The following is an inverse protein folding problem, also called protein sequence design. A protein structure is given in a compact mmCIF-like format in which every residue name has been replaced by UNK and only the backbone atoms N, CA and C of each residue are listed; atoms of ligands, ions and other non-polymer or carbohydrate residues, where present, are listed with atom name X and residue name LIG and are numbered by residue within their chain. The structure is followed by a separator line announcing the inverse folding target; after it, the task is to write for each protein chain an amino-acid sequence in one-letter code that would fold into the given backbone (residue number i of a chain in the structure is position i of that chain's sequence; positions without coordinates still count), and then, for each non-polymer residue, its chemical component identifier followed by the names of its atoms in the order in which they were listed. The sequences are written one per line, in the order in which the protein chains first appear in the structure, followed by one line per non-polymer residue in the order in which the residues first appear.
data_IF_357919097914
#
_entry.id   IF_357919097914
#
_cell.length_a   1.000
_cell.length_b   1.000
_cell.length_c   1.000
_cell.angle_alpha   90.00
_cell.angle_beta   90.00
_cell.angle_gamma   90.00
#
_symmetry.space_group_name_H-M   'P 1'
#
loop_
_entity.id
_entity.type
_entity.pdbx_description
1 polymer ?
#
# COMPACT_ATOMS: atom_id res chain seq x y z
N UNK A 1 -7.23 24.23 -9.05
CA UNK A 1 -6.05 24.11 -8.66
C UNK A 1 -6.24 23.69 -6.82
N UNK A 2 -7.31 24.44 -6.07
CA UNK A 2 -7.57 24.75 -5.04
C UNK A 2 -8.33 23.19 -4.51
N UNK A 3 -8.67 22.75 -5.43
CA UNK A 3 -9.54 21.21 -4.61
C UNK A 3 -8.59 20.48 -4.54
N UNK A 4 -7.46 19.52 -4.70
CA UNK A 4 -6.73 18.92 -4.70
C UNK A 4 -6.01 18.64 -3.72
N UNK A 5 -5.86 19.49 -3.07
CA UNK A 5 -4.83 19.26 -1.38
C UNK A 5 -5.81 19.39 -0.35
N UNK A 6 -6.81 19.06 -0.55
CA UNK A 6 -7.88 18.13 0.26
C UNK A 6 -7.69 16.94 0.27
N UNK A 7 -7.96 16.36 -0.84
CA UNK A 7 -7.76 14.89 -0.54
C UNK A 7 -6.72 14.16 0.33
N UNK A 8 -5.04 14.95 -0.67
CA UNK A 8 -4.20 14.28 0.08
C UNK A 8 -4.18 14.56 1.80
N UNK A 9 -4.30 15.63 2.82
CA UNK A 9 -4.26 15.60 4.16
C UNK A 9 -4.99 14.69 4.53
N UNK A 10 -6.62 15.21 4.30
CA UNK A 10 -7.75 14.06 4.45
C UNK A 10 -7.57 12.44 4.60
N UNK A 11 -6.94 12.22 3.27
CA UNK A 11 -6.33 10.65 3.57
C UNK A 11 -5.05 10.29 4.46
N UNK A 12 -4.22 11.42 4.34
CA UNK A 12 -2.90 11.44 5.76
C UNK A 12 -3.02 11.36 7.00
N UNK A 13 -4.34 12.24 7.35
CA UNK A 13 -4.70 12.75 8.46
C UNK A 13 -5.61 11.13 9.30
N UNK A 14 -6.41 10.39 7.59
CA UNK A 14 -7.33 9.50 8.05
C UNK A 14 -6.26 8.52 8.61
N UNK A 15 -5.26 8.30 8.06
CA UNK A 15 -4.65 7.06 8.24
C UNK A 15 -3.38 7.38 9.70
N UNK A 16 -2.88 8.73 10.10
CA UNK A 16 -1.70 9.28 11.40
C UNK A 16 -2.93 9.06 12.10
N UNK A 17 -4.47 9.33 12.56
CA UNK A 17 -5.19 9.45 13.34
C UNK A 17 -6.05 8.42 13.69
N UNK A 18 -6.70 7.83 12.39
CA UNK A 18 -7.31 6.90 12.73
C UNK A 18 -6.32 5.32 12.63
N UNK A 19 -5.23 5.16 12.72
CA UNK A 19 -4.69 4.35 13.49
C UNK A 19 -4.65 3.96 14.75
N UNK A 20 -3.81 5.11 15.91
CA UNK A 20 -3.91 5.39 17.27
C UNK A 20 -5.08 4.98 17.64
N UNK A 21 -6.17 5.53 17.20
CA UNK A 21 -7.90 5.64 17.59
C UNK A 21 -8.30 4.09 17.38
N UNK A 22 -7.90 3.54 16.25
CA UNK A 22 -8.10 2.10 16.32
C UNK A 22 -7.46 1.39 17.01
N UNK A 23 -6.09 1.42 17.43
CA UNK A 23 -5.20 0.74 18.43
C UNK A 23 -5.70 1.01 19.90
N UNK A 24 -5.25 2.15 20.52
CA UNK A 24 -5.71 2.65 22.21
C UNK A 24 -7.36 2.46 22.46
N UNK A 25 -8.34 2.62 21.68
CA UNK A 25 -9.89 2.65 21.20
C UNK A 25 -10.45 1.60 20.75
N UNK A 26 -10.83 1.51 19.39
CA UNK A 26 -11.43 0.50 18.98
C UNK A 26 -11.69 0.77 17.66
N UNK A 27 -11.47 -0.14 16.98
CA UNK A 27 -11.52 0.10 15.62
C UNK A 27 -12.98 0.50 14.82
N UNK A 28 -14.00 0.18 15.63
CA UNK A 28 -15.61 0.71 14.84
C UNK A 28 -15.19 2.53 14.66
N UNK A 29 -15.03 3.19 15.30
CA UNK A 29 -15.03 4.51 14.94
C UNK A 29 -13.99 4.60 13.80
N UNK A 30 -13.57 3.81 13.60
CA UNK A 30 -12.46 3.97 11.92
C UNK A 30 -13.16 3.17 10.96
N UNK A 31 -13.47 2.04 11.69
CA UNK A 31 -14.23 2.12 10.47
C UNK A 31 -15.68 2.26 9.74
N UNK A 32 -16.25 3.06 10.65
CA UNK A 32 -17.60 3.89 10.51
C UNK A 32 -16.70 5.36 9.55
N UNK A 33 -15.75 5.70 10.01
CA UNK A 33 -15.32 6.82 8.99
C UNK A 33 -14.85 6.88 8.10
N UNK A 34 -13.64 5.53 7.67
CA UNK A 34 -13.12 5.33 6.52
C UNK A 34 -14.38 4.42 5.66
N UNK A 35 -15.62 3.71 5.92
CA UNK A 35 -16.21 3.24 5.12
C UNK A 35 -17.38 4.27 4.84
N UNK A 36 -17.65 5.58 5.42
CA UNK A 36 -18.30 6.54 4.97
C UNK A 36 -17.84 7.53 4.22
N UNK A 37 -16.51 7.73 4.22
CA UNK A 37 -15.61 8.61 3.58
C UNK A 37 -15.51 7.99 2.10
N UNK A 38 -15.32 6.51 2.15
CA UNK A 38 -14.92 5.67 0.86
C UNK A 38 -16.50 5.84 0.17
N UNK A 39 -17.46 5.79 1.18
CA UNK A 39 -18.65 5.86 -0.02
C UNK A 39 -19.10 7.88 -0.22
N UNK A 40 -18.87 8.32 0.54
CA UNK A 40 -18.58 9.60 -0.02
C UNK A 40 -18.11 10.00 -0.99
N UNK A 41 -16.96 9.66 -0.73
CA UNK A 41 -15.94 10.19 -2.56
C UNK A 41 -16.38 9.54 -3.49
N UNK A 42 -17.18 7.87 -3.07
CA UNK A 42 -17.55 7.13 -4.34
C UNK A 42 -19.03 7.80 -5.22
N UNK A 43 -19.57 8.15 -3.84
CA UNK A 43 -20.66 9.03 -4.94
C UNK A 43 -20.55 10.03 -5.20
N UNK A 44 -19.31 10.99 -5.00
CA UNK A 44 -18.93 11.73 -6.21
C UNK A 44 -18.00 12.00 -7.09
N UNK A 45 -17.07 10.76 -6.90
CA UNK A 45 -16.20 10.10 -7.63
C UNK A 45 -17.23 9.91 -9.55
N UNK A 46 -16.33 10.26 -10.30
CA UNK A 46 -16.53 9.89 -12.20
C UNK A 46 -16.49 8.64 -12.28
N UNK A 47 -17.14 7.89 -13.10
CA UNK A 47 -16.71 6.67 -13.42
C UNK A 47 -15.83 5.84 -13.47
N UNK A 48 -14.27 6.59 -14.38
CA UNK A 48 -13.35 6.01 -13.59
C UNK A 48 -12.89 5.93 -12.30
N UNK A 49 -13.05 6.87 -11.55
CA UNK A 49 -12.35 6.89 -10.30
C UNK A 49 -13.41 5.59 -9.94
N UNK A 50 -14.28 5.39 -10.04
CA UNK A 50 -15.46 4.81 -9.14
C UNK A 50 -15.17 3.27 -9.88
N UNK A 51 -15.11 2.68 -11.13
CA UNK A 51 -13.93 1.61 -11.33
C UNK A 51 -12.49 1.57 -10.48
N UNK A 52 -11.46 2.26 -10.57
CA UNK A 52 -10.51 2.17 -10.07
C UNK A 52 -10.62 1.83 -8.48
N UNK A 53 -11.83 2.53 -7.57
CA UNK A 53 -12.33 2.26 -6.45
C UNK A 53 -12.69 1.12 -6.03
N UNK A 54 -13.54 0.19 -6.68
CA UNK A 54 -13.98 -1.08 -6.62
C UNK A 54 -12.71 -1.96 -6.92
N UNK A 55 -11.60 -2.04 -8.10
CA UNK A 55 -10.85 -2.62 -8.50
C UNK A 55 -9.74 -2.38 -7.30
N UNK A 56 -9.26 -1.52 -6.80
CA UNK A 56 -8.77 -1.76 -5.59
C UNK A 56 -9.06 -2.10 -4.26
N UNK A 57 -10.37 -2.36 -4.20
CA UNK A 57 -10.54 -3.24 -3.03
C UNK A 57 -10.71 -4.40 -3.26
N UNK A 58 -11.05 -4.86 -4.57
CA UNK A 58 -11.20 -5.77 -5.05
C UNK A 58 -10.56 -6.82 -5.24
N UNK A 59 -8.96 -6.24 -5.65
CA UNK A 59 -7.57 -6.67 -5.39
C UNK A 59 -7.24 -6.77 -3.73
N UNK A 60 -7.28 -5.74 -2.74
CA UNK A 60 -6.71 -5.40 -1.93
C UNK A 60 -6.97 -6.57 -0.80
N UNK A 61 -8.58 -6.44 -0.41
CA UNK A 61 -9.32 -7.12 0.31
C UNK A 61 -8.83 -8.82 -0.01
N UNK A 62 -9.03 -9.53 -1.05
CA UNK A 62 -8.60 -11.07 -0.85
C UNK A 62 -7.04 -11.08 -0.54
N UNK A 63 -6.13 -9.82 -1.23
CA UNK A 63 -4.66 -10.12 -0.55
C UNK A 63 -4.10 -10.18 0.73
N UNK A 64 -4.89 -9.25 0.71
CA UNK A 64 -4.85 -8.88 2.49
C UNK A 64 -5.46 -9.36 3.60
N UNK A 65 -6.12 -10.73 3.20
CA UNK A 65 -6.97 -11.61 3.66
C UNK A 65 -6.01 -13.34 3.64
N UNK A 66 -5.39 -13.09 2.67
CA UNK A 66 -4.11 -13.87 2.55
C UNK A 66 -3.07 -13.79 3.29
N UNK A 67 -2.55 -12.67 3.16
CA UNK A 67 -1.39 -12.55 4.06
C UNK A 67 -1.60 -12.43 5.52
N UNK A 68 -2.40 -11.94 5.70
CA UNK A 68 -2.88 -11.72 7.05
C UNK A 68 -3.78 -12.93 7.95
N UNK A 69 -4.39 -13.80 7.44
CA UNK A 69 -5.00 -15.00 7.76
C UNK A 69 -4.88 -16.52 7.19
N UNK A 70 -3.80 -16.39 5.91
CA UNK A 70 -3.32 -17.44 5.64
C UNK A 70 -2.00 -17.94 5.70
N UNK A 71 -1.81 -17.13 4.64
CA UNK A 71 0.05 -16.79 5.45
C UNK A 71 0.49 -16.52 6.25
N UNK A 72 -0.18 -15.62 7.18
CA UNK A 72 -0.12 -15.20 8.75
C UNK A 72 1.98 -14.64 8.23
N UNK A 73 1.63 -13.87 6.95
CA UNK A 73 3.25 -13.07 7.40
C UNK A 73 2.93 -11.67 8.26
N UNK A 74 2.27 -11.47 8.48
CA UNK A 74 1.85 -10.44 9.84
C UNK A 74 0.49 -10.85 10.64
N UNK A 75 0.29 -9.84 11.64
CA UNK A 75 -1.13 -10.60 12.44
C UNK A 75 -1.78 -8.90 12.81
N UNK A 76 -2.93 -9.02 12.78
CA UNK A 76 -3.61 -7.51 13.67
C UNK A 76 -3.74 -8.05 14.84
N UNK A 77 -3.72 -7.11 15.38
CA UNK A 77 -3.75 -6.62 17.19
C UNK A 77 -5.34 -7.94 17.32
N UNK A 78 -6.45 -7.61 17.07
CA UNK A 78 -7.43 -8.21 17.06
C UNK A 78 -7.45 -9.43 16.34
N UNK A 79 -6.50 -10.13 16.13
CA UNK A 79 -6.22 -11.30 15.03
C UNK A 79 -7.24 -11.42 14.02
N UNK A 80 -7.99 -10.58 13.17
CA UNK A 80 -8.65 -10.93 12.20
C UNK A 80 -8.21 -8.79 11.46
N UNK A 81 -8.34 -9.09 10.21
CA UNK A 81 -8.82 -7.86 9.46
C UNK A 81 -9.43 -6.90 9.71
N UNK A 82 -9.47 -5.86 10.08
CA UNK A 82 -10.41 -4.58 10.36
C UNK A 82 -10.60 -4.40 9.10
N UNK A 83 -12.34 -3.76 9.27
CA UNK A 83 -13.11 -3.15 7.77
C UNK A 83 -12.86 -2.50 7.45
N UNK A 84 -11.76 -1.37 7.85
CA UNK A 84 -11.64 -0.19 7.26
C UNK A 84 -10.20 -0.49 6.85
N UNK A 85 -9.40 -1.93 6.49
CA UNK A 85 -8.29 -1.80 5.83
C UNK A 85 -8.37 -2.04 4.57
N UNK A 86 -9.55 -2.75 3.45
CA UNK A 86 -9.87 -2.69 2.62
C UNK A 86 -9.87 -1.29 1.77
N UNK A 87 -11.06 -0.65 2.38
CA UNK A 87 -11.26 1.15 1.93
C UNK A 87 -9.70 2.05 2.22
N UNK A 88 -9.08 1.08 3.09
CA UNK A 88 -7.46 2.26 3.21
C UNK A 88 -6.54 2.11 1.91
N UNK A 89 -6.37 1.12 1.69
CA UNK A 89 -5.75 1.07 0.54
C UNK A 89 -6.01 1.78 -0.59
N UNK A 90 -7.36 2.14 -1.34
CA UNK A 90 -7.76 3.07 -1.89
C UNK A 90 -7.51 4.66 -1.20
N UNK A 91 -7.02 4.87 -0.04
CA UNK A 91 -6.46 6.32 0.63
C UNK A 91 -5.49 5.83 -0.09
N UNK A 92 -4.44 5.41 0.27
CA UNK A 92 -3.30 4.77 0.40
C UNK A 92 -3.06 5.44 -1.16
N UNK A 93 -3.39 4.87 -1.81
CA UNK A 93 -3.35 4.17 -3.52
C UNK A 93 -3.75 5.52 -4.24
N UNK A 94 -4.81 6.75 -4.44
CA UNK A 94 -5.12 7.69 -4.30
C UNK A 94 -4.01 8.77 -4.04
N UNK A 95 -4.10 8.72 -2.63
CA UNK A 95 -2.46 9.67 -2.38
C UNK A 95 -1.13 9.40 -3.09
N UNK A 96 -1.17 8.31 -3.03
CA UNK A 96 0.38 7.74 -3.90
C UNK A 96 0.26 8.06 -5.19
N UNK A 97 -1.14 8.16 -6.16
CA UNK A 97 -1.42 8.74 -7.72
C UNK A 97 -1.26 10.08 -7.49
N UNK A 98 -1.81 10.86 -6.59
CA UNK A 98 -1.82 12.53 -6.19
C UNK A 98 -0.33 12.67 -6.17
N UNK A 99 0.64 12.51 -5.51
CA UNK A 99 1.76 12.60 -5.19
C UNK A 99 2.57 12.24 -6.42
N UNK A 100 2.61 11.24 -6.70
CA UNK A 100 3.49 10.72 -7.89
C UNK A 100 2.83 11.75 -9.05
N UNK A 101 1.83 12.23 -9.53
CA UNK A 101 1.86 13.19 -10.76
C UNK A 101 2.24 14.26 -10.20
N UNK A 102 2.69 15.06 -9.09
CA UNK A 102 3.38 16.00 -9.04
C UNK A 102 4.92 16.03 -9.00
N UNK A 103 5.21 14.92 -9.05
CA UNK A 103 6.69 14.42 -9.65
C UNK A 103 6.94 14.31 -10.63
N UNK A 104 8.27 15.21 -11.05
CA UNK A 104 8.85 14.52 -12.32
C UNK A 104 8.57 13.09 -12.81
N UNK A 105 8.06 13.21 -14.12
CA UNK A 105 7.68 11.63 -14.86
C UNK A 105 9.33 11.09 -14.97
N UNK A 106 9.16 10.18 -15.09
CA UNK A 106 10.67 9.37 -15.40
C UNK A 106 10.90 8.35 -14.90
N UNK A 107 11.49 6.82 -15.82
CA UNK A 107 11.61 5.59 -15.24
C UNK A 107 12.74 5.77 -14.36
N UNK A 108 13.96 6.86 -14.86
CA UNK A 108 15.20 7.42 -14.17
C UNK A 108 14.67 7.55 -12.56
N UNK A 109 14.32 9.08 -12.56
CA UNK A 109 13.97 9.48 -11.13
C UNK A 109 13.45 8.55 -10.96
N UNK A 110 12.39 8.13 -10.75
CA UNK A 110 11.85 6.90 -10.06
C UNK A 110 12.82 5.76 -9.27
N UNK A 111 13.37 5.36 -10.25
CA UNK A 111 14.90 4.17 -9.77
C UNK A 111 15.27 5.26 -8.60
N UNK A 112 15.95 6.74 -8.63
CA UNK A 112 17.05 7.21 -7.58
C UNK A 112 15.74 7.24 -6.35
N UNK A 113 14.45 7.23 -6.53
CA UNK A 113 14.08 7.85 -5.14
C UNK A 113 14.14 6.05 -4.81
N UNK A 114 13.96 5.40 -5.07
CA UNK A 114 14.37 3.75 -4.63
C UNK A 114 15.37 3.36 -4.52
N UNK A 115 16.11 3.73 -4.69
CA UNK A 115 18.10 3.59 -4.82
C UNK A 115 18.23 3.55 -2.82
N UNK A 116 17.77 4.58 -2.42
CA UNK A 116 18.43 4.29 -0.86
C UNK A 116 17.72 3.17 0.20
N UNK A 117 16.39 2.35 -0.36
CA UNK A 117 16.23 0.45 0.07
C UNK A 117 17.66 0.18 -0.20
N UNK A 118 18.33 0.11 -0.61
CA UNK A 118 19.43 -0.83 -1.11
C UNK A 118 20.22 -0.94 -0.60
N UNK A 119 21.24 -0.05 0.29
CA UNK A 119 22.32 -0.50 1.03
C UNK A 119 21.51 -1.20 2.33
N UNK A 120 20.77 -0.73 2.83
CA UNK A 120 19.94 -1.16 4.05
C UNK A 120 19.11 -2.92 3.88
N UNK A 121 18.87 -2.85 2.39
CA UNK A 121 18.24 -4.18 2.05
C UNK A 121 19.47 -5.29 2.15
N UNK A 122 20.65 -4.94 2.02
CA UNK A 122 21.69 -5.88 2.08
C UNK A 122 22.35 -5.93 3.26
N UNK A 123 22.51 -4.91 4.02
CA UNK A 123 22.97 -5.02 5.39
C UNK A 123 22.31 -6.21 6.45
N UNK A 124 20.79 -5.63 6.07
CA UNK A 124 19.84 -6.81 7.03
C UNK A 124 19.50 -7.94 6.52
N UNK A 125 19.95 -8.45 5.17
CA UNK A 125 20.29 -9.40 4.56
C UNK A 125 21.42 -10.32 4.97
N UNK A 126 22.40 -9.58 4.90
CA UNK A 126 23.56 -10.20 5.63
C UNK A 126 23.55 -10.31 6.94
N UNK A 127 22.99 -9.48 7.55
CA UNK A 127 22.69 -9.72 9.28
C UNK A 127 21.92 -11.20 9.66
N UNK A 128 20.79 -11.40 8.52
CA UNK A 128 20.16 -12.42 8.62
C UNK A 128 18.76 -11.80 9.23
N UNK A 129 18.46 -10.32 9.51
CA UNK A 129 17.65 -10.22 9.87
C UNK A 129 16.40 -9.74 8.86
N UNK A 130 16.44 -9.37 7.70
CA UNK A 130 15.69 -9.43 6.87
C UNK A 130 16.26 -10.06 5.14
N UNK A 131 16.34 -11.33 5.56
CA UNK A 131 16.62 -12.03 4.22
C UNK A 131 15.37 -12.05 2.94
N UNK A 132 14.36 -11.95 3.34
CA UNK A 132 13.20 -11.51 2.55
C UNK A 132 13.01 -10.21 1.83
N UNK A 133 13.54 -9.65 2.18
CA UNK A 133 14.07 -8.04 1.53
C UNK A 133 14.46 -7.87 0.47
N UNK A 134 15.79 -8.97 0.18
CA UNK A 134 16.21 -8.94 -1.16
C UNK A 134 15.57 -9.23 -2.06
N UNK A 135 14.15 -10.44 -2.12
CA UNK A 135 13.27 -10.63 -2.79
C UNK A 135 12.15 -9.20 -3.50
N UNK A 136 11.55 -8.38 -2.08
CA UNK A 136 11.57 -7.53 -2.18
C UNK A 136 11.65 -6.00 -3.01
N UNK A 137 13.04 -6.02 -2.70
CA UNK A 137 13.81 -4.96 -3.72
C UNK A 137 14.01 -5.58 -5.28
N UNK A 138 14.08 -6.85 -5.44
CA UNK A 138 14.12 -7.04 -6.86
C UNK A 138 13.05 -6.89 -7.13
N UNK A 139 11.96 -6.93 -6.80
CA UNK A 139 10.23 -7.17 -7.14
C UNK A 139 10.38 -5.43 -7.05
N UNK A 140 10.22 -4.89 -6.34
CA UNK A 140 10.74 -3.25 -6.67
C UNK A 140 10.98 -2.55 -7.65
N UNK A 141 12.18 -3.09 -7.69
CA UNK A 141 13.22 -2.58 -8.77
C UNK A 141 12.45 -2.78 -10.13
N UNK A 142 11.99 -3.88 -10.28
CA UNK A 142 11.04 -4.96 -11.60
C UNK A 142 9.85 -4.16 -11.63
N UNK A 143 9.48 -3.79 -10.46
CA UNK A 143 7.97 -2.57 -11.26
C UNK A 143 8.62 -1.55 -11.44
N UNK A 144 9.37 -0.66 -10.58
CA UNK A 144 10.11 0.65 -11.15
C UNK A 144 10.38 0.63 -12.82
N UNK A 145 11.34 -0.94 -12.60
CA UNK A 145 12.20 -0.86 -14.22
C UNK A 145 11.11 -0.89 -15.74
N UNK A 146 10.28 -1.64 -15.07
CA UNK A 146 9.07 -2.49 -16.40
C UNK A 146 7.82 -2.43 -16.54
N UNK A 147 7.28 -1.55 -15.23
CA UNK A 147 6.05 -1.72 -15.34
C UNK A 147 5.56 -0.38 -15.63
N UNK A 148 4.15 -0.36 -15.73
CA UNK A 148 3.18 1.02 -16.36
C UNK A 148 3.07 1.75 -15.78
N UNK A 149 3.53 2.39 -14.21
CA UNK A 149 3.30 4.06 -13.87
C UNK A 149 4.51 3.89 -12.54
N UNK A 150 6.00 3.65 -13.07
CA UNK A 150 7.22 3.67 -12.54
C UNK A 150 7.12 4.36 -11.34
N UNK A 151 6.95 5.62 -11.54
CA UNK A 151 6.76 7.09 -10.49
C UNK A 151 5.67 6.42 -9.30
N UNK A 152 4.79 6.12 -9.61
CA UNK A 152 3.58 5.66 -8.56
C UNK A 152 4.14 4.67 -7.65
N UNK A 153 4.91 3.14 -8.06
CA UNK A 153 5.56 2.33 -7.54
C UNK A 153 6.73 2.71 -6.52
N UNK A 154 7.40 3.82 -7.06
CA UNK A 154 8.49 4.43 -5.94
C UNK A 154 7.86 5.48 -4.85
N UNK A 155 6.67 6.15 -5.31
CA UNK A 155 6.42 6.90 -3.90
C UNK A 155 5.59 5.95 -3.18
N UNK A 156 4.88 4.72 -3.80
CA UNK A 156 3.69 3.97 -3.02
C UNK A 156 4.86 3.16 -1.99
N UNK A 157 6.24 2.82 -2.67
CA UNK A 157 7.60 2.04 -1.69
C UNK A 157 7.91 2.70 -0.67
N UNK A 158 7.86 4.37 -0.49
CA UNK A 158 7.65 5.23 0.76
C UNK A 158 6.31 5.44 1.50
N UNK A 159 5.52 5.47 0.81
CA UNK A 159 4.11 5.52 1.56
C UNK A 159 3.61 4.55 2.40
N UNK A 160 3.78 3.81 2.02
CA UNK A 160 3.78 2.06 2.21
C UNK A 160 4.48 1.89 3.54
N UNK A 161 5.80 1.48 2.84
CA UNK A 161 6.52 1.85 4.44
C UNK A 161 6.51 2.55 5.81
N UNK A 162 6.75 3.89 5.44
CA UNK A 162 5.76 5.17 6.66
C UNK A 162 4.52 4.97 7.29
N UNK A 163 3.53 4.31 6.72
CA UNK A 163 2.48 3.72 7.06
C UNK A 163 2.64 2.38 7.48
N UNK A 164 3.33 1.30 7.45
CA UNK A 164 3.84 0.44 7.88
C UNK A 164 4.43 0.54 8.90
N UNK A 165 5.65 1.15 9.31
CA UNK A 165 6.49 1.77 10.36
C UNK A 165 5.56 2.21 10.97
N UNK A 166 4.44 2.82 10.65
CA UNK A 166 3.39 3.83 12.13
C UNK A 166 2.42 2.56 12.61
N UNK A 167 2.00 1.61 11.47
CA UNK A 167 1.39 0.25 12.06
C UNK A 167 1.97 -0.34 13.31
N UNK A 168 2.92 -1.00 12.73
CA UNK A 168 3.77 -2.00 13.44
C UNK A 168 4.58 -0.96 15.07
N UNK A 169 4.87 0.08 14.71
CA UNK A 169 5.53 0.67 16.36
C UNK A 169 4.18 1.03 17.28
N UNK A 170 2.81 1.27 16.50
CA UNK A 170 2.04 1.26 17.51
C UNK A 170 1.16 0.01 18.33
N UNK A 171 1.55 -1.23 17.53
CA UNK A 171 0.96 -2.52 17.68
C UNK A 171 0.08 -2.80 16.98
N UNK A 172 -0.93 -1.71 15.61
CA UNK A 172 -1.51 -2.26 15.00
C UNK A 172 -1.78 -3.73 14.24
N UNK A 173 -0.78 -3.96 13.96
CA UNK A 173 -0.20 -5.56 13.57
C UNK A 173 1.44 -5.39 13.21
N UNK A 174 1.52 -7.03 13.06
CA UNK A 174 2.95 -7.21 13.72
C UNK A 174 2.95 -8.32 12.99
N UNK A 175 4.69 -7.92 11.95
CA UNK A 175 4.91 -8.82 10.94
C UNK A 175 5.92 -10.01 11.85
N UNK A 176 5.76 -11.29 11.27
CA UNK A 176 6.63 -12.79 11.53
C UNK A 176 7.80 -12.21 11.34
N UNK A 177 8.95 -12.94 12.45
CA UNK A 177 10.14 -12.61 12.12
C UNK A 177 10.24 -13.71 10.80
N UNK A 178 9.76 -14.79 11.25
CA UNK A 178 10.12 -16.07 10.10
C UNK A 178 9.13 -16.05 9.18
N UNK A 179 9.08 -15.45 7.96
CA UNK A 179 8.63 -16.00 6.55
C UNK A 179 8.26 -17.23 6.43
N UNK A 180 6.71 -17.73 7.07
CA UNK A 180 6.13 -18.90 6.66
C UNK A 180 6.21 -19.35 5.81
N UNK A 181 6.75 -20.99 5.60
CA UNK A 181 7.18 -21.59 4.17
C UNK A 181 8.05 -20.98 3.19
N UNK A 182 8.77 -20.31 3.61
CA UNK A 182 9.78 -19.99 2.29
C UNK A 182 11.39 -20.18 3.33
N UNK A 183 11.29 -20.40 4.78
CA UNK A 183 12.66 -20.21 5.53
C UNK A 183 13.27 -18.85 5.52
N UNK A 184 12.64 -17.71 4.95
CA UNK A 184 13.54 -16.81 5.31
C UNK A 184 12.72 -15.85 6.09
N UNK A 185 13.77 -14.83 6.75
CA UNK A 185 13.38 -13.55 7.66
C UNK A 185 12.86 -12.20 7.26
N UNK A 186 12.03 -11.78 8.02
CA UNK A 186 11.59 -9.99 7.42
C UNK A 186 11.70 -9.38 8.69
N UNK A 187 12.01 -7.97 8.85
CA UNK A 187 11.74 -7.14 9.73
C UNK A 187 10.76 -6.57 10.38
N UNK A 188 10.22 -6.03 11.11
CA UNK A 188 8.91 -5.65 11.84
C UNK A 188 8.94 -4.23 11.55
N UNK A 189 8.36 -3.49 10.30
CA UNK A 189 7.90 -4.14 8.91
C UNK A 189 9.29 -4.13 7.95
N UNK A 190 8.83 -5.70 7.19
CA UNK A 190 9.88 -5.61 6.15
C UNK A 190 9.79 -4.04 5.27
N UNK A 191 10.96 -4.09 4.96
CA UNK A 191 11.67 -2.30 4.32
C UNK A 191 10.95 -2.38 3.13
N UNK A 192 10.70 -3.07 2.37
CA UNK A 192 10.30 -3.38 0.96
C UNK A 192 8.73 -3.64 0.71
N UNK A 193 7.98 -3.96 2.13
CA UNK A 193 6.94 -4.62 1.98
C UNK A 193 5.71 -3.55 0.66
N UNK A 194 6.04 -2.67 0.73
CA UNK A 194 5.59 -1.66 -0.75
C UNK A 194 5.56 -2.30 -1.68
N UNK A 195 6.59 -2.93 -2.16
CA UNK A 195 6.20 -3.92 -3.10
C UNK A 195 4.99 -4.53 -3.84
N UNK A 196 4.15 -5.31 -2.62
CA UNK A 196 3.14 -6.01 -2.27
C UNK A 196 2.30 -4.69 -2.78
N UNK A 197 2.11 -3.76 -2.13
CA UNK A 197 1.55 -2.83 -2.94
C UNK A 197 1.87 -2.32 -4.48
N UNK A 198 2.95 -1.80 -4.51
CA UNK A 198 3.02 -1.83 -6.00
C UNK A 198 2.89 -2.72 -6.74
N UNK A 199 2.90 -3.86 -6.90
CA UNK A 199 2.05 -5.34 -7.34
C UNK A 199 0.00 -5.32 -7.38
N UNK A 200 -0.58 -4.70 -6.51
CA UNK A 200 -1.51 -3.88 -6.65
C UNK A 200 -2.08 -2.80 -7.43
N UNK A 201 -0.96 -2.13 -7.19
CA UNK A 201 -1.20 -0.62 -8.57
C UNK A 201 -0.72 -1.56 -9.88
N UNK A 202 -0.04 -2.66 -10.09
CA UNK A 202 0.23 -2.55 -11.58
C UNK A 202 -1.48 -3.64 -11.81
N UNK A 203 -2.12 -4.19 -10.77
CA UNK A 203 -3.27 -5.05 -11.40
C UNK A 203 -4.45 -4.07 -11.54
N UNK A 204 -4.53 -3.20 -10.67
CA UNK A 204 -5.36 -1.83 -10.82
C UNK A 204 -5.08 -1.41 -11.98
N UNK A 205 -4.24 -0.89 -12.44
CA UNK A 205 -3.63 -0.08 -14.07
C UNK A 205 -4.25 -0.78 -15.06
N UNK A 206 -3.52 -2.49 -15.40
CA UNK A 206 -3.45 -3.47 -16.26
C UNK A 206 -5.42 -4.03 -16.20
N UNK A 207 -6.04 -3.88 -15.38
CA UNK A 207 -7.41 -4.14 -15.31
C UNK A 207 -8.13 -2.78 -15.63
N UNK A 208 -8.00 -1.58 -15.08
CA UNK A 208 -8.50 -0.22 -15.67
C UNK A 208 -8.58 0.11 -16.94
N UNK A 209 -6.59 -0.25 -17.50
CA UNK A 209 -7.12 -0.19 -19.09
C UNK A 209 -7.91 -0.70 -20.00
N UNK A 210 -7.80 -2.08 -19.36
CA UNK A 210 -8.94 -3.12 -20.12
C UNK A 210 -10.51 -2.81 -20.34
N UNK A 211 -10.43 -2.29 -19.08
CA UNK A 211 -12.11 -1.95 -19.03
C UNK A 211 -12.25 -0.38 -19.99
N UNK A 212 -11.52 0.17 -20.57
CA UNK A 212 -11.58 1.63 -20.94
C UNK A 212 -11.49 1.28 -22.62
N UNK A 213 -10.55 0.34 -22.89
CA UNK A 213 -10.60 -0.89 -23.91
C UNK A 213 -11.71 -1.28 -24.45
N UNK A 214 -12.43 -1.70 -23.54
CA UNK A 214 -13.59 -2.41 -23.63
C UNK A 214 -14.88 -1.65 -24.14
N UNK A 215 -14.99 -0.38 -23.34
CA UNK A 215 -15.67 0.82 -23.82
C UNK A 215 -16.03 1.19 -24.61
N UNK A 216 -14.57 1.64 -25.54
CA UNK A 216 -14.35 2.52 -26.45
C UNK A 216 -14.18 1.79 -27.90
N UNK A 217 -15.35 0.14 -28.04
CA UNK A 217 -15.28 -0.38 -28.95
C UNK A 217 -16.87 -0.78 -29.13
#
# INVERSE_FOLDING_TARGET
MIQNYRREFLYAFTIALGLPISYHFSEWPVNIWCIGLFIFLFNQADKKERIEMLVVVAFATPMELFFSEVWLIYEYQRELMPLYVPVGHWFLFDLGRRIAAKLPPGRKIASWIVLPFIPLTILMAYSGVDTSGIFLLIIMFGFVRWGPAPMLYAVMGWLALGMELWGTWLGTWEWTTNVPWTGLTAWNPPLLCGSFYALGDVLVNLSTEKIEDAQNR
#
